data_IF_296631428496
#
_entry.id   IF_296631428496
#
_cell.length_a   1.000
_cell.length_b   1.000
_cell.length_c   1.000
_cell.angle_alpha   90.00
_cell.angle_beta   90.00
_cell.angle_gamma   90.00
#
_symmetry.space_group_name_H-M   'P 1'
#
loop_
_entity.id
_entity.type
_entity.pdbx_description
1 polymer ?
#
# COMPACT_ATOMS: atom_id res chain seq x y z
N UNK A 1 -14.02 -12.63 -9.22
CA UNK A 1 -12.51 -12.99 -8.89
C UNK A 1 -12.29 -13.71 -8.16
N UNK A 2 -12.45 -13.20 -7.03
CA UNK A 2 -12.37 -14.42 -5.82
C UNK A 2 -12.47 -16.10 -6.10
N UNK A 3 -13.99 -15.66 -7.07
CA UNK A 3 -14.01 -17.69 -7.28
C UNK A 3 -13.67 -18.31 -8.55
N UNK A 4 -12.91 -17.84 -9.29
CA UNK A 4 -12.23 -18.13 -10.58
C UNK A 4 -10.38 -17.88 -10.78
N UNK A 5 -10.26 -16.86 -10.03
CA UNK A 5 -8.83 -17.05 -9.79
C UNK A 5 -8.28 -17.20 -8.23
N UNK A 6 -7.12 -17.64 -8.54
CA UNK A 6 -6.36 -17.56 -7.04
C UNK A 6 -6.25 -16.41 -6.40
N UNK A 7 -5.58 -16.37 -5.21
CA UNK A 7 -5.55 -15.16 -4.54
C UNK A 7 -4.34 -14.24 -4.98
N UNK A 8 -3.45 -14.85 -5.15
CA UNK A 8 -2.24 -14.49 -5.86
C UNK A 8 -2.35 -13.60 -6.99
N UNK A 9 -2.94 -14.56 -8.15
CA UNK A 9 -3.15 -13.88 -9.40
C UNK A 9 -4.37 -12.89 -9.64
N UNK A 10 -5.48 -12.68 -8.13
CA UNK A 10 -6.29 -11.95 -8.20
C UNK A 10 -5.43 -10.44 -7.86
N UNK A 11 -4.80 -10.57 -7.19
CA UNK A 11 -4.09 -9.35 -5.88
C UNK A 11 -2.72 -8.82 -6.99
N UNK A 12 -2.51 -9.84 -7.66
CA UNK A 12 -1.38 -9.76 -9.17
C UNK A 12 -1.91 -8.26 -10.10
N UNK A 13 -3.61 -8.47 -10.83
CA UNK A 13 -4.46 -7.88 -11.00
C UNK A 13 -4.89 -6.62 -10.39
N UNK A 14 -4.56 -6.64 -9.18
CA UNK A 14 -5.59 -5.64 -8.36
C UNK A 14 -4.30 -4.52 -8.45
N UNK A 15 -3.14 -5.03 -8.18
CA UNK A 15 -2.10 -3.89 -7.47
C UNK A 15 -2.03 -2.97 -8.78
N UNK A 16 -2.03 -3.66 -10.22
CA UNK A 16 -2.14 -2.83 -11.24
C UNK A 16 -2.92 -1.64 -11.49
N UNK A 17 -4.51 -2.04 -10.66
CA UNK A 17 -5.33 -0.95 -10.49
C UNK A 17 -5.14 0.33 -9.56
N UNK A 18 -4.20 0.62 -9.11
CA UNK A 18 -3.96 1.62 -8.19
C UNK A 18 -3.95 2.75 -8.66
N UNK A 19 -4.96 3.65 -8.15
CA UNK A 19 -5.46 4.98 -7.89
C UNK A 19 -4.29 6.06 -7.58
N UNK A 20 -4.59 7.28 -8.41
CA UNK A 20 -3.54 8.58 -7.52
C UNK A 20 -1.63 8.18 -7.68
N UNK A 21 -1.32 7.19 -8.91
CA UNK A 21 -0.15 7.43 -8.81
C UNK A 21 0.83 7.69 -10.01
N UNK A 22 0.11 8.99 -10.48
CA UNK A 22 0.88 10.31 -10.84
C UNK A 22 -0.25 11.55 -10.47
N UNK A 23 0.48 13.05 -10.43
CA UNK A 23 -0.08 14.17 -10.09
C UNK A 23 1.29 14.66 -9.18
N UNK A 24 0.60 15.29 -8.37
CA UNK A 24 1.29 16.33 -7.00
C UNK A 24 2.01 15.16 -5.68
N UNK A 25 0.91 14.05 -5.12
CA UNK A 25 1.71 12.36 -4.46
C UNK A 25 2.51 12.05 -5.03
N UNK A 26 2.36 11.76 -6.31
CA UNK A 26 3.63 10.60 -6.88
C UNK A 26 4.86 11.17 -7.02
N UNK A 27 4.84 13.04 -7.45
CA UNK A 27 5.78 13.83 -7.51
C UNK A 27 6.47 14.06 -6.25
N UNK A 28 5.78 14.05 -5.16
CA UNK A 28 6.37 14.28 -3.82
C UNK A 28 7.20 12.99 -3.38
N UNK A 29 6.32 11.80 -3.65
CA UNK A 29 7.36 10.24 -3.63
C UNK A 29 8.32 10.37 -4.46
N UNK A 30 8.06 10.63 -5.65
CA UNK A 30 9.83 10.70 -6.21
C UNK A 30 11.09 11.79 -6.10
N UNK A 31 10.71 12.79 -5.15
CA UNK A 31 11.59 13.85 -5.00
C UNK A 31 12.49 13.77 -3.91
N UNK A 32 11.22 12.56 -2.86
CA UNK A 32 12.28 11.92 -1.87
C UNK A 32 12.47 10.75 -2.16
N UNK A 33 12.96 9.94 -3.36
CA UNK A 33 13.57 8.82 -3.83
C UNK A 33 14.73 9.83 -4.34
N UNK A 34 14.80 10.89 -5.17
CA UNK A 34 15.96 11.73 -5.41
C UNK A 34 16.84 12.11 -4.39
N UNK A 35 16.17 13.01 -3.34
CA UNK A 35 16.89 13.49 -2.44
C UNK A 35 17.87 12.30 -1.22
N UNK A 36 17.02 10.95 -1.08
CA UNK A 36 17.47 9.93 -0.14
C UNK A 36 18.97 8.78 -1.20
N UNK A 37 18.61 9.31 -2.78
CA UNK A 37 19.62 8.01 -3.38
C UNK A 37 20.51 7.30 -2.93
N UNK A 38 20.97 8.30 -2.18
CA UNK A 38 22.33 7.26 -1.73
C UNK A 38 21.84 6.69 0.00
N UNK A 39 20.89 7.00 0.15
CA UNK A 39 20.68 6.13 1.71
C UNK A 39 20.49 4.94 1.23
N UNK A 40 20.21 3.85 1.70
CA UNK A 40 19.96 2.26 2.14
C UNK A 40 18.65 2.19 2.49
N UNK A 41 17.68 1.27 2.07
CA UNK A 41 16.47 1.11 2.38
C UNK A 41 15.83 1.37 3.62
N UNK A 42 16.65 0.69 4.60
CA UNK A 42 16.06 0.75 6.11
C UNK A 42 16.77 2.60 6.35
N UNK A 43 16.96 3.10 5.87
CA UNK A 43 16.99 4.67 6.04
C UNK A 43 16.13 5.11 5.42
N UNK A 44 15.74 5.07 4.29
CA UNK A 44 14.57 5.77 3.86
C UNK A 44 13.53 5.12 3.96
N UNK A 45 13.15 4.14 4.97
CA UNK A 45 12.22 3.60 5.21
C UNK A 45 11.81 4.73 7.03
N UNK A 46 12.94 5.05 7.45
CA UNK A 46 12.85 5.68 8.75
C UNK A 46 12.25 7.25 8.19
N UNK A 47 13.39 7.44 7.02
CA UNK A 47 12.64 8.89 6.40
C UNK A 47 11.85 9.09 6.08
N UNK A 48 11.01 8.37 5.85
CA UNK A 48 10.00 7.97 4.94
C UNK A 48 8.66 9.27 5.85
N UNK A 49 8.69 9.21 6.71
CA UNK A 49 7.90 10.40 8.14
C UNK A 49 7.92 11.72 7.69
N UNK A 50 9.50 12.06 7.30
CA UNK A 50 9.08 13.21 6.51
C UNK A 50 8.67 13.99 5.05
N UNK A 51 7.85 13.39 4.37
CA UNK A 51 7.48 13.22 3.38
C UNK A 51 6.16 13.55 3.98
N UNK A 52 5.62 14.87 3.45
CA UNK A 52 4.45 15.26 3.79
C UNK A 52 3.64 15.46 2.26
N UNK A 53 2.80 14.48 2.18
CA UNK A 53 1.62 14.06 1.53
C UNK A 53 0.65 13.32 2.03
N UNK A 54 -0.86 13.49 1.55
CA UNK A 54 -1.56 13.14 2.48
C UNK A 54 -1.67 11.72 2.08
N UNK A 55 -1.08 11.37 1.29
CA UNK A 55 -0.90 9.35 0.60
C UNK A 55 0.82 8.43 1.19
N UNK A 56 1.07 9.13 1.88
CA UNK A 56 2.24 8.50 2.59
C UNK A 56 1.51 7.79 3.79
N UNK A 57 1.55 6.54 3.40
CA UNK A 57 1.45 5.40 4.45
C UNK A 57 2.36 5.15 5.47
N UNK A 58 1.86 4.91 6.77
CA UNK A 58 3.06 4.04 7.58
C UNK A 58 3.72 3.08 6.91
N UNK A 59 4.98 2.77 6.93
CA UNK A 59 5.25 1.41 6.94
C UNK A 59 6.56 1.04 7.81
N UNK A 60 6.78 -0.38 7.80
CA UNK A 60 7.67 -1.41 8.67
C UNK A 60 8.15 -1.97 7.77
N UNK A 61 9.72 -2.17 8.01
CA UNK A 61 10.42 -3.46 7.43
C UNK A 61 10.50 -4.45 8.41
N UNK A 62 10.11 -5.83 7.75
CA UNK A 62 9.87 -7.06 8.92
C UNK A 62 10.95 -8.08 8.77
N UNK A 63 10.93 -8.50 10.27
CA UNK A 63 12.93 -9.55 9.91
C UNK A 63 12.97 -10.61 8.74
N UNK A 64 11.95 -10.48 7.99
CA UNK A 64 11.51 -11.43 6.97
C UNK A 64 11.93 -11.11 5.62
N UNK A 65 12.33 -9.92 5.65
CA UNK A 65 12.48 -8.50 4.10
C UNK A 65 11.32 -8.13 3.78
N UNK A 66 10.02 -8.64 4.37
CA UNK A 66 8.66 -8.29 3.89
C UNK A 66 8.54 -6.68 4.43
N UNK A 67 7.75 -6.09 3.43
CA UNK A 67 7.24 -4.56 3.70
C UNK A 67 5.80 -4.87 4.34
N UNK A 68 5.55 -4.33 5.68
CA UNK A 68 4.23 -4.25 5.95
C UNK A 68 3.97 -2.76 5.81
N UNK A 69 2.52 -2.16 5.37
CA UNK A 69 2.14 -0.85 5.00
C UNK A 69 0.85 -0.93 5.68
N UNK A 70 0.72 0.56 6.59
CA UNK A 70 -0.72 0.72 7.26
C UNK A 70 -1.38 1.53 6.47
N UNK A 71 -2.79 1.95 6.18
CA UNK A 71 -3.46 3.02 5.64
C UNK A 71 -4.79 2.73 6.00
N UNK A 72 -4.94 3.63 7.31
CA UNK A 72 -6.57 3.92 7.58
C UNK A 72 -6.96 5.13 7.84
N UNK A 73 -7.43 5.61 8.19
CA UNK A 73 -8.14 6.84 9.47
C UNK A 73 -8.73 6.28 10.23
N UNK A 74 -9.17 6.91 11.57
CA UNK A 74 -9.29 6.57 13.32
C UNK A 74 -8.26 6.09 13.45
N UNK A 75 -8.74 5.43 14.68
CA UNK A 75 -7.86 4.82 15.87
C UNK A 75 -8.42 3.10 16.12
N UNK A 76 -8.18 2.59 16.96
CA UNK A 76 -8.49 0.79 17.15
C UNK A 76 -9.70 1.09 17.54
N UNK A 77 -10.32 -0.10 16.74
CA UNK A 77 -11.67 -0.56 16.87
C UNK A 77 -12.92 0.32 16.23
N UNK A 78 -12.03 1.50 15.42
CA UNK A 78 -12.82 2.57 14.58
C UNK A 78 -11.92 2.97 13.46
N UNK A 79 -11.76 1.92 12.49
CA UNK A 79 -10.95 2.61 11.38
C UNK A 79 -12.13 3.08 10.21
N UNK A 80 -11.66 4.16 9.44
CA UNK A 80 -12.36 4.22 8.46
C UNK A 80 -11.34 4.39 6.89
N UNK A 81 -11.80 3.29 6.36
CA UNK A 81 -11.69 3.11 4.55
C UNK A 81 -10.86 4.24 4.20
N UNK A 82 -9.67 4.35 3.54
CA UNK A 82 -8.95 5.17 3.00
C UNK A 82 -9.95 5.77 1.20
N UNK A 83 -9.91 4.76 0.94
CA UNK A 83 -10.34 5.04 -0.55
C UNK A 83 -11.87 5.43 -0.73
N UNK A 84 -11.21 6.60 -1.22
CA UNK A 84 -12.51 7.27 -2.16
C UNK A 84 -14.12 6.74 -2.86
N UNK A 85 -13.37 5.72 -3.38
CA UNK A 85 -14.73 4.79 -4.21
C UNK A 85 -15.66 4.16 -3.16
N UNK A 86 -14.80 3.49 -2.28
CA UNK A 86 -15.64 2.61 -1.28
C UNK A 86 -16.14 3.64 -0.23
N UNK A 87 -16.24 5.21 -0.23
CA UNK A 87 -16.45 5.84 0.61
C UNK A 87 -17.78 6.29 0.26
N UNK A 88 -17.90 6.23 -0.40
CA UNK A 88 -19.30 6.50 -1.61
C UNK A 88 -20.27 5.75 -1.73
N UNK A 89 -20.12 4.99 -1.15
CA UNK A 89 -21.14 3.41 -1.57
C UNK A 89 -22.17 3.59 -0.32
N UNK A 90 -23.26 2.95 -0.24
CA UNK A 90 -24.39 2.47 0.60
C UNK A 90 -23.42 1.58 1.68
N UNK A 91 -23.76 1.87 3.34
CA UNK A 91 -23.58 0.82 4.22
C UNK A 91 -24.98 -0.06 4.24
N UNK A 92 -24.82 -1.32 5.18
CA UNK A 92 -23.29 -1.66 5.11
C UNK A 92 -22.98 -2.20 4.01
N UNK A 93 -21.66 -2.49 3.36
CA UNK A 93 -21.09 -2.84 2.54
C UNK A 93 -20.50 -4.03 2.64
N UNK A 94 -20.39 -5.13 1.78
CA UNK A 94 -19.41 -6.08 1.58
C UNK A 94 -18.64 -6.10 0.67
N UNK A 95 -17.10 -6.20 1.21
CA UNK A 95 -15.95 -5.70 -0.08
C UNK A 95 -15.36 -6.95 0.25
N UNK A 96 -14.82 -7.78 -1.00
CA UNK A 96 -13.82 -8.46 -0.46
C UNK A 96 -12.18 -7.76 -0.49
N UNK A 97 -11.61 -8.55 0.62
CA UNK A 97 -9.99 -8.08 0.45
C UNK A 97 -9.41 -8.25 -0.44
N UNK A 98 -9.66 -9.05 -1.65
CA UNK A 98 -9.12 -8.97 -2.74
C UNK A 98 -9.09 -7.55 -3.38
N UNK A 99 -10.61 -6.95 -3.52
CA UNK A 99 -10.90 -5.84 -4.10
C UNK A 99 -9.61 -4.50 -3.56
N UNK A 100 -9.53 -4.46 -1.77
CA UNK A 100 -8.78 -3.52 -1.66
C UNK A 100 -7.24 -3.86 -1.93
N UNK A 101 -6.84 -4.50 -2.87
CA UNK A 101 -5.62 -5.20 -3.52
C UNK A 101 -5.21 -3.51 -4.43
N UNK A 102 -6.18 -2.87 -4.86
CA UNK A 102 -5.84 -1.74 -5.27
C UNK A 102 -5.63 -0.47 -4.70
N UNK A 103 -5.92 -0.58 -3.07
CA UNK A 103 -5.27 0.25 -2.63
C UNK A 103 -4.11 0.06 -2.17
N UNK A 104 -3.92 -1.14 -2.15
CA UNK A 104 -2.08 -1.71 -1.99
C UNK A 104 -1.13 -1.63 -3.50
N UNK A 105 -2.31 -1.23 -4.26
CA UNK A 105 -1.38 -0.93 -5.76
C UNK A 105 -1.41 0.76 -5.57
N UNK A 106 -1.84 1.40 -5.45
CA UNK A 106 -1.57 2.77 -4.75
C UNK A 106 -0.43 2.81 -3.69
N UNK A 107 0.06 1.96 -3.02
CA UNK A 107 0.58 2.47 -2.10
C UNK A 107 1.93 2.25 -3.01
N UNK A 108 2.05 0.57 -2.99
CA UNK A 108 3.01 0.38 -4.12
C UNK A 108 3.56 0.92 -5.12
N UNK A 109 3.12 1.39 -5.88
CA UNK A 109 3.33 2.33 -7.07
C UNK A 109 4.20 3.77 -6.53
N UNK A 110 3.28 4.24 -5.41
CA UNK A 110 3.92 5.45 -4.76
C UNK A 110 5.65 4.63 -3.78
N UNK A 111 5.38 3.74 -3.16
CA UNK A 111 6.91 3.49 -2.40
C UNK A 111 7.70 3.02 -2.82
N UNK A 112 7.48 2.34 -4.66
CA UNK A 112 8.65 2.27 -4.96
C UNK A 112 9.57 3.52 -5.96
N UNK A 113 8.68 4.31 -6.22
CA UNK A 113 9.47 5.73 -6.45
C UNK A 113 10.23 6.59 -4.74
N UNK A 114 10.16 5.83 -3.74
CA UNK A 114 10.38 6.84 -2.78
C UNK A 114 11.33 5.91 -2.37
N UNK A 115 11.57 4.56 -2.44
CA UNK A 115 12.47 3.48 -2.04
C UNK A 115 13.26 2.98 -2.98
N UNK A 116 12.80 2.90 -3.73
CA UNK A 116 14.12 2.67 -5.21
C UNK A 116 14.44 1.13 -5.35
N UNK A 117 13.10 0.68 -5.30
CA UNK A 117 13.46 -0.99 -5.43
C UNK A 117 11.55 -1.25 -5.93
N UNK A 118 11.54 -2.59 -6.18
CA UNK A 118 10.42 -3.37 -6.93
C UNK A 118 9.68 -3.98 -5.58
N UNK A 119 8.63 -3.98 -5.34
CA UNK A 119 7.16 -4.22 -4.79
C UNK A 119 6.42 -5.16 -5.17
N UNK A 120 5.96 -6.20 -4.37
CA UNK A 120 5.23 -7.06 -4.92
C UNK A 120 4.10 -7.04 -3.82
N UNK A 121 2.43 -6.84 -4.20
CA UNK A 121 1.80 -7.35 -3.21
C UNK A 121 1.35 -8.84 -2.79
N UNK A 122 2.08 -9.16 -1.71
CA UNK A 122 2.13 -10.43 -1.48
C UNK A 122 0.42 -10.88 -0.97
N UNK A 123 0.11 -10.00 -0.01
CA UNK A 123 -1.21 -10.38 0.87
C UNK A 123 -1.51 -8.84 1.07
N UNK A 124 -3.01 -8.37 1.16
CA UNK A 124 -4.36 -7.70 1.65
C UNK A 124 -3.93 -8.57 3.43
N UNK A 125 -3.47 -8.31 4.24
CA UNK A 125 -3.43 -8.60 5.66
C UNK A 125 -4.82 -8.40 6.14
N UNK A 126 -5.38 -7.13 6.21
CA UNK A 126 -6.24 -6.36 6.58
C UNK A 126 -6.78 -5.70 5.87
N UNK A 127 -8.49 -4.84 6.39
CA UNK A 127 -9.05 -3.81 5.44
C UNK A 127 -10.13 -3.75 6.48
N UNK A 128 -9.61 -2.09 6.52
CA UNK A 128 -11.02 -1.16 7.55
C UNK A 128 -12.78 -1.55 6.62
N UNK A 129 -12.70 -1.72 5.14
CA UNK A 129 -13.83 -2.03 4.42
C UNK A 129 -13.99 -3.73 4.94
N UNK A 130 -13.59 -4.40 4.74
CA UNK A 130 -13.93 -5.52 4.48
C UNK A 130 -14.27 -5.97 6.12
N UNK A 131 -13.79 -5.28 7.24
CA UNK A 131 -14.18 -6.01 8.73
C UNK A 131 -14.80 -5.02 8.85
N UNK A 132 -15.21 -4.10 8.35
CA UNK A 132 -16.23 -2.54 8.81
C UNK A 132 -16.11 -2.14 10.32
N UNK A 133 -14.62 -1.79 9.68
CA UNK A 133 -14.10 -0.35 10.38
C UNK A 133 -13.16 -1.57 12.04
N UNK A 134 -13.63 -2.73 12.35
CA UNK A 134 -12.93 -3.63 13.15
C UNK A 134 -11.36 -3.19 13.10
N UNK A 135 -10.40 -3.51 12.12
CA UNK A 135 -8.94 -3.88 11.86
C UNK A 135 -9.12 -2.55 10.04
N UNK A 136 -7.57 -1.68 11.14
CA UNK A 136 -6.90 -1.10 10.31
C UNK A 136 -6.62 -2.06 8.70
N UNK A 137 -6.05 -1.00 7.73
CA UNK A 137 -5.58 -1.92 5.97
C UNK A 137 -3.98 -2.00 6.71
N UNK A 138 -3.90 -3.54 6.28
CA UNK A 138 -2.47 -3.82 6.20
C UNK A 138 -2.33 -4.51 5.14
N UNK A 139 -0.96 -4.00 4.16
CA UNK A 139 -0.67 -4.73 3.04
C UNK A 139 0.87 -4.83 3.22
N UNK A 140 0.96 -6.21 2.82
CA UNK A 140 1.84 -7.13 2.85
C UNK A 140 2.96 -7.07 1.47
N UNK A 141 4.05 -6.66 1.36
CA UNK A 141 4.61 -6.63 0.22
C UNK A 141 5.84 -7.74 0.05
N UNK A 142 6.19 -8.22 -0.51
CA UNK A 142 7.40 -8.61 -0.87
C UNK A 142 8.28 -7.88 -1.72
N UNK A 143 9.63 -7.44 -1.15
CA UNK A 143 10.14 -6.76 -2.14
C UNK A 143 11.09 -7.97 -3.19
N UNK A 144 11.39 -7.39 -4.05
CA UNK A 144 11.89 -8.03 -5.21
C UNK A 144 13.08 -7.47 -5.11
N UNK A 145 14.32 -8.75 -5.05
CA UNK A 145 15.33 -7.64 -4.99
C UNK A 145 16.09 -7.95 -6.79
N UNK A 146 16.54 -6.51 -7.01
CA UNK A 146 17.14 -6.91 -8.41
C UNK A 146 17.88 -7.99 -8.76
N UNK A 147 17.63 -8.81 -8.99
CA UNK A 147 19.00 -9.37 -10.23
C UNK A 147 20.07 -8.33 -10.73
N UNK A 148 21.03 -7.57 -9.88
CA UNK A 148 21.87 -7.55 -10.51
C UNK A 148 22.71 -8.48 -11.33
N UNK A 149 22.69 -8.44 -12.90
CA UNK A 149 23.40 -8.71 -13.38
C UNK A 149 24.42 -7.84 -13.30
#
# INVERSE_FOLDING_TARGET
MDKLLSKEQSLSIMQEQGCCTTGKPAVAHRDFGHKYKDKTLVEKIKLLHELKTPHNPPCRLNSDGTLSVYWSFGQEGNYGCVCGFVKKLSQPIKISPTFCGCCGGHARQNLQKSLDVKLRLKEVVSSAASSGGKKSCEFLYEIEEDSAI
#
